data_IF_353153284224
#
_entry.id   IF_353153284224
#
_cell.length_a   1.000
_cell.length_b   1.000
_cell.length_c   1.000
_cell.angle_alpha   90.00
_cell.angle_beta   90.00
_cell.angle_gamma   90.00
#
_symmetry.space_group_name_H-M   'P 1'
#
loop_
_entity.id
_entity.type
_entity.pdbx_description
1 polymer ?
#
# COMPACT_ATOMS: atom_id res chain seq x y z
N UNK A 1 -0.19 -15.62 25.58
CA UNK A 1 -1.29 -15.56 25.33
C UNK A 1 -1.97 -16.73 24.22
N UNK A 2 -3.24 -17.08 24.67
CA UNK A 2 -3.56 -18.64 24.11
C UNK A 2 -4.21 -18.41 22.72
N UNK A 3 -4.48 -17.27 22.24
CA UNK A 3 -4.72 -17.08 20.78
C UNK A 3 -4.02 -16.15 19.98
N UNK A 4 -2.93 -15.72 20.10
CA UNK A 4 -2.04 -14.97 19.59
C UNK A 4 -1.68 -15.58 18.27
N UNK A 5 -2.21 -15.42 16.98
CA UNK A 5 -1.38 -16.17 16.39
C UNK A 5 -0.17 -15.39 14.94
N UNK A 6 -0.63 -14.42 15.33
CA UNK A 6 0.96 -13.44 14.58
C UNK A 6 0.82 -11.65 14.38
N UNK A 7 2.27 -11.44 14.70
CA UNK A 7 1.58 -9.50 14.87
C UNK A 7 0.78 -9.16 13.46
N UNK A 8 -0.47 -8.16 13.34
CA UNK A 8 -1.11 -7.77 12.61
C UNK A 8 -0.38 -7.04 11.41
N UNK A 9 1.08 -6.45 12.30
CA UNK A 9 1.44 -5.29 11.47
C UNK A 9 1.99 -5.94 10.55
N UNK A 10 2.52 -7.57 10.06
CA UNK A 10 2.91 -7.94 9.25
C UNK A 10 2.17 -9.00 8.83
N UNK A 11 1.35 -9.40 7.61
CA UNK A 11 0.61 -11.02 7.40
C UNK A 11 1.15 -11.64 6.46
N UNK A 12 0.95 -13.22 6.02
CA UNK A 12 1.13 -14.22 4.72
C UNK A 12 0.14 -13.71 4.23
N UNK A 13 0.34 -13.22 2.72
CA UNK A 13 -0.91 -13.42 1.98
C UNK A 13 -0.69 -14.09 0.66
N UNK A 14 -1.31 -14.51 -0.26
CA UNK A 14 -1.31 -14.77 -1.32
C UNK A 14 -1.20 -13.84 -2.70
N UNK A 15 -0.07 -13.69 -3.39
CA UNK A 15 -0.11 -12.61 -4.32
C UNK A 15 -1.06 -12.94 -5.61
N UNK A 16 -1.94 -11.53 -5.57
CA UNK A 16 -2.86 -11.51 -6.53
C UNK A 16 -2.93 -10.86 -7.80
N UNK A 17 -1.34 -10.35 -7.95
CA UNK A 17 -0.56 -10.63 -9.51
C UNK A 17 0.90 -10.77 -8.49
N UNK A 18 1.53 -10.70 -9.87
CA UNK A 18 3.55 -10.67 -9.40
C UNK A 18 3.68 -9.36 -8.89
N UNK A 19 4.51 -9.33 -7.79
CA UNK A 19 5.09 -8.20 -7.19
C UNK A 19 6.30 -8.80 -6.40
N UNK A 20 7.01 -7.34 -6.59
CA UNK A 20 8.23 -7.45 -6.30
C UNK A 20 8.54 -6.56 -4.41
N UNK A 21 9.49 -6.82 -3.71
CA UNK A 21 9.33 -6.33 -2.78
C UNK A 21 9.98 -4.74 -2.66
N UNK A 22 9.06 -4.16 -1.87
CA UNK A 22 8.39 -2.93 -1.75
C UNK A 22 7.36 -2.49 -2.47
N UNK A 23 6.74 -3.41 -3.60
CA UNK A 23 5.85 -2.36 -4.17
C UNK A 23 4.10 -3.18 -3.07
N UNK A 24 3.41 -2.32 -3.48
CA UNK A 24 2.09 -2.24 -2.70
C UNK A 24 1.29 -3.80 -3.49
N UNK A 25 0.52 -4.27 -2.35
CA UNK A 25 -0.64 -4.98 -2.67
C UNK A 25 -1.95 -4.91 -2.19
N UNK A 26 -3.12 -5.38 -2.79
CA UNK A 26 -4.48 -4.95 -2.10
C UNK A 26 -4.98 -6.57 -2.50
N UNK A 27 -5.69 -7.37 -1.14
CA UNK A 27 -5.94 -8.54 -1.67
C UNK A 27 -7.42 -8.30 -1.01
N UNK A 28 -8.66 -8.30 -1.10
CA UNK A 28 -9.64 -7.81 -1.13
C UNK A 28 -9.84 -6.26 -0.18
N UNK A 29 -9.85 -6.12 1.03
CA UNK A 29 -9.56 -5.03 1.81
C UNK A 29 -8.55 -4.80 3.01
N UNK A 30 -7.50 -5.78 2.36
CA UNK A 30 -6.11 -5.53 3.10
C UNK A 30 -5.36 -5.51 2.05
N UNK A 31 -4.65 -3.96 2.47
CA UNK A 31 -3.60 -3.28 2.02
C UNK A 31 -2.38 -3.36 2.90
N UNK A 32 -1.05 -3.92 1.79
CA UNK A 32 -0.16 -3.87 2.54
C UNK A 32 1.01 -3.63 1.08
N UNK A 33 2.19 -3.63 1.62
CA UNK A 33 3.54 -3.80 1.04
C UNK A 33 4.60 -5.27 1.21
N UNK A 34 4.66 -5.39 0.05
CA UNK A 34 5.64 -6.67 0.10
C UNK A 34 6.65 -6.40 0.57
N UNK A 35 7.36 -7.85 1.25
CA UNK A 35 9.00 -7.48 2.16
C UNK A 35 9.29 -8.19 1.16
N UNK A 36 8.79 -9.55 0.33
CA UNK A 36 9.70 -10.44 -1.02
C UNK A 36 9.31 -10.18 -1.79
N UNK A 37 9.63 -10.43 -3.05
CA UNK A 37 9.05 -10.72 -4.51
C UNK A 37 8.00 -12.14 -3.90
N UNK A 38 7.25 -12.33 -5.31
CA UNK A 38 6.54 -13.38 -5.12
C UNK A 38 5.91 -13.37 -6.24
N UNK A 39 5.59 -14.20 -7.15
CA UNK A 39 4.59 -14.64 -8.49
C UNK A 39 3.31 -15.02 -8.14
N UNK A 40 2.45 -14.41 -8.94
CA UNK A 40 0.87 -14.75 -8.99
C UNK A 40 0.70 -15.99 -8.28
N UNK A 41 -0.25 -15.97 -7.05
CA UNK A 41 -0.87 -17.38 -6.32
C UNK A 41 0.48 -17.85 -5.60
N UNK A 42 1.40 -17.52 -5.34
CA UNK A 42 2.80 -17.47 -4.60
C UNK A 42 2.38 -17.25 -3.04
N UNK A 43 3.21 -17.29 -2.10
CA UNK A 43 2.35 -16.80 -0.62
C UNK A 43 3.71 -15.19 -0.61
N UNK A 44 2.78 -14.46 0.20
CA UNK A 44 4.04 -12.86 -0.10
C UNK A 44 3.67 -12.65 1.30
N UNK A 45 4.57 -12.22 2.09
CA UNK A 45 4.40 -11.09 3.19
C UNK A 45 4.52 -10.22 2.83
N UNK A 46 3.16 -9.16 3.73
CA UNK A 46 3.25 -8.04 3.54
C UNK A 46 2.92 -7.47 4.73
N UNK A 47 3.54 -6.16 4.71
CA UNK A 47 3.68 -4.98 6.02
C UNK A 47 2.88 -4.39 5.81
N UNK A 48 1.42 -4.52 7.05
CA UNK A 48 0.33 -4.05 6.85
C UNK A 48 0.56 -2.14 7.32
N UNK A 49 1.90 -1.58 8.05
CA UNK A 49 2.01 -0.47 8.82
C UNK A 49 3.13 -0.24 8.62
N UNK A 50 3.35 0.69 8.94
CA UNK A 50 4.62 1.55 8.74
C UNK A 50 4.75 2.97 7.87
N UNK A 51 6.12 3.40 7.27
CA UNK A 51 6.05 4.43 6.46
C UNK A 51 6.84 3.99 5.13
N UNK A 52 6.26 4.48 4.28
CA UNK A 52 7.04 3.26 2.75
C UNK A 52 6.94 4.71 1.93
N UNK A 53 7.97 4.55 0.77
CA UNK A 53 7.94 4.67 -0.34
C UNK A 53 7.28 3.89 -1.60
N UNK A 54 6.22 4.86 -2.23
CA UNK A 54 5.25 3.54 -2.75
C UNK A 54 5.06 4.32 -4.41
N UNK A 55 4.60 3.46 -5.21
CA UNK A 55 4.56 4.26 -6.74
C UNK A 55 3.27 5.35 -6.65
N UNK A 56 3.63 6.41 -7.34
CA UNK A 56 2.48 6.99 -7.09
C UNK A 56 1.99 8.32 -8.43
N UNK A 57 0.88 8.51 -8.73
CA UNK A 57 0.84 9.32 -10.01
C UNK A 57 1.44 10.24 -10.24
N UNK A 58 2.08 10.41 -11.10
CA UNK A 58 3.17 11.65 -11.14
C UNK A 58 2.59 12.77 -11.34
N UNK A 59 2.07 12.85 -11.62
CA UNK A 59 1.05 14.38 -12.07
C UNK A 59 0.31 15.30 -10.71
N UNK A 60 0.12 14.09 -10.07
CA UNK A 60 -0.60 14.89 -8.47
C UNK A 60 0.38 15.70 -7.67
N UNK A 61 0.54 16.46 -7.18
CA UNK A 61 1.10 17.31 -5.90
C UNK A 61 0.61 16.63 -4.75
N UNK A 62 1.35 16.08 -4.05
CA UNK A 62 1.27 16.09 -2.64
C UNK A 62 1.40 16.70 -1.42
N UNK A 63 0.50 16.87 -0.81
CA UNK A 63 0.70 18.15 0.62
C UNK A 63 1.28 17.01 1.56
N UNK A 64 2.20 17.37 2.80
CA UNK A 64 1.86 16.77 3.88
C UNK A 64 -0.03 16.42 4.84
N UNK A 65 -0.04 14.93 4.79
CA UNK A 65 -1.33 14.73 5.73
C UNK A 65 -2.15 14.64 4.90
N UNK A 66 -2.17 14.94 3.50
CA UNK A 66 -3.51 14.21 2.31
C UNK A 66 -3.83 12.99 2.31
N UNK A 67 -4.90 12.89 2.51
CA UNK A 67 -5.49 11.15 2.78
C UNK A 67 -4.95 10.25 1.18
N UNK A 68 -4.66 9.27 1.27
CA UNK A 68 -3.76 8.60 -0.04
C UNK A 68 -4.56 7.31 -0.51
N UNK A 69 -5.32 6.78 -1.41
CA UNK A 69 -6.14 6.19 -2.41
C UNK A 69 -5.13 5.16 -3.44
N UNK A 70 -5.18 3.94 -2.96
CA UNK A 70 -4.43 3.11 -3.85
C UNK A 70 -5.54 2.73 -5.18
N UNK A 71 -4.98 2.86 -6.24
CA UNK A 71 -5.83 2.52 -7.57
C UNK A 71 -4.84 0.97 -7.91
N UNK A 72 -5.84 0.42 -7.64
CA UNK A 72 -5.41 -1.17 -7.98
C UNK A 72 -5.65 -1.50 -9.64
N UNK A 73 -5.86 -0.94 -10.61
CA UNK A 73 -5.78 -0.48 -11.61
C UNK A 73 -4.16 -0.67 -12.45
N UNK A 74 -4.11 0.78 -12.32
CA UNK A 74 -2.79 1.09 -12.44
C UNK A 74 -1.73 0.70 -11.50
N UNK A 75 -2.30 0.19 -10.48
CA UNK A 75 -0.99 0.29 -9.01
C UNK A 75 -0.17 0.85 -8.34
N UNK A 76 -0.67 1.78 -8.05
CA UNK A 76 -0.21 3.53 -7.60
C UNK A 76 -0.84 4.19 -7.00
N UNK A 77 -0.27 5.07 -5.88
CA UNK A 77 -1.36 5.65 -4.92
C UNK A 77 -1.27 7.15 -5.71
N UNK A 78 -2.84 7.85 -5.49
CA UNK A 78 -3.17 8.86 -5.93
C UNK A 78 -4.29 9.52 -4.78
N UNK A 79 -4.35 10.32 -4.71
CA UNK A 79 -5.14 11.74 -4.11
C UNK A 79 -6.72 11.44 -4.08
N UNK A 80 -7.23 10.75 -5.61
CA UNK A 80 -8.71 10.75 -6.08
C UNK A 80 -9.42 9.32 -5.11
N UNK A 81 -9.92 9.51 -4.80
CA UNK A 81 -10.87 8.87 -3.90
C UNK A 81 -11.63 7.91 -4.59
N UNK A 82 -12.21 8.31 -5.69
CA UNK A 82 -13.24 7.61 -6.56
C UNK A 82 -12.82 6.22 -6.95
N UNK A 83 -13.59 5.13 -6.68
CA UNK A 83 -13.14 3.89 -7.36
C UNK A 83 -11.71 3.01 -6.78
N UNK A 84 -11.23 3.92 -5.62
CA UNK A 84 -9.66 3.32 -5.04
C UNK A 84 -10.37 3.60 -3.75
N UNK A 85 -9.52 2.86 -2.89
CA UNK A 85 -9.74 2.43 -1.51
C UNK A 85 -8.63 3.05 -0.51
N UNK A 86 -9.11 3.70 0.35
CA UNK A 86 -8.29 4.70 1.38
C UNK A 86 -6.92 3.74 2.01
N UNK A 87 -6.09 4.21 1.75
CA UNK A 87 -4.85 3.22 2.46
C UNK A 87 -3.80 3.72 3.49
N UNK A 88 -3.90 5.73 3.05
CA UNK A 88 -2.97 6.17 4.49
C UNK A 88 -2.65 7.23 4.18
N UNK A 89 -1.89 8.07 4.61
CA UNK A 89 -2.05 9.26 4.45
C UNK A 89 -0.27 9.72 4.20
N UNK A 90 -0.12 10.92 3.41
CA UNK A 90 1.32 11.44 2.65
C UNK A 90 2.18 12.05 4.24
N UNK A 91 2.95 11.57 4.28
CA UNK A 91 3.66 12.04 5.54
C UNK A 91 5.10 13.00 5.36
N UNK A 92 5.46 13.27 3.99
CA UNK A 92 6.13 14.22 2.92
C UNK A 92 5.61 14.56 2.02
N UNK A 93 5.96 15.87 1.70
CA UNK A 93 5.47 16.53 0.20
C UNK A 93 6.00 16.16 -0.96
N UNK A 94 4.90 15.94 -1.96
CA UNK A 94 5.52 15.08 -3.13
C UNK A 94 5.07 16.29 -4.47
N UNK A 95 6.68 16.38 -5.28
CA UNK A 95 6.46 17.29 -6.27
C UNK A 95 5.23 16.66 -7.85
N UNK A 96 5.09 17.41 -8.72
CA UNK A 96 4.47 17.24 -9.89
C UNK A 96 5.74 17.33 -11.08
N UNK A 97 6.76 16.22 -11.75
CA UNK A 97 6.68 15.47 -11.70
C UNK A 97 6.94 14.24 -11.06
N UNK A 98 6.81 13.52 -9.80
CA UNK A 98 7.08 12.17 -9.29
C UNK A 98 6.63 10.85 -9.50
N UNK A 99 7.98 10.48 -9.32
CA UNK A 99 6.71 8.75 -9.36
C UNK A 99 6.79 8.00 -7.77
N UNK A 100 7.40 8.50 -7.01
CA UNK A 100 7.17 7.72 -6.02
C UNK A 100 6.52 9.21 -4.99
N UNK A 101 5.79 8.50 -3.60
CA UNK A 101 5.47 9.46 -2.34
C UNK A 101 5.72 8.41 -1.28
N UNK A 102 5.55 8.95 -0.13
CA UNK A 102 5.73 8.58 1.14
C UNK A 102 4.85 8.96 1.80
N UNK A 103 4.02 7.74 2.27
CA UNK A 103 3.18 7.23 2.79
C UNK A 103 2.96 6.47 3.93
N UNK A 104 2.38 7.12 5.35
CA UNK A 104 2.13 6.25 6.26
C UNK A 104 0.93 5.38 6.07
N UNK A 105 0.99 4.19 6.45
CA UNK A 105 -0.19 3.15 6.26
C UNK A 105 -1.17 2.96 7.61
N UNK A 106 -2.60 2.61 7.40
CA UNK A 106 -2.88 3.08 7.84
C UNK A 106 -3.41 1.01 9.23
N UNK A 107 -2.73 0.34 9.15
CA UNK A 107 -2.97 -0.80 9.41
C UNK A 107 -4.09 -1.46 10.03
N UNK A 108 -5.20 -1.05 9.14
CA UNK A 108 -6.52 -1.77 9.15
C UNK A 108 -7.54 -2.09 8.27
N UNK A 109 -8.11 -2.83 7.73
CA UNK A 109 -9.17 -3.48 6.70
C UNK A 109 -9.61 -1.73 6.22
N UNK A 110 -9.66 -2.35 5.48
CA UNK A 110 -10.42 -0.64 3.73
C UNK A 110 -11.26 -1.18 2.99
N UNK A 111 -12.01 0.11 3.13
CA UNK A 111 -12.86 -0.37 2.05
C UNK A 111 -13.51 0.66 0.97
#
# INVERSE_FOLDING_TARGET
>A
MKNFIQPGEEISLVAPYTVVSGAGLLVGSIFGVASNDATIGANVEARLEGVFQLAKLSSEVWTQGVLIYWDNTNKWCTIVPTSNKLIGVAVLPASNPSTTGTVRLNNAFIS
#
